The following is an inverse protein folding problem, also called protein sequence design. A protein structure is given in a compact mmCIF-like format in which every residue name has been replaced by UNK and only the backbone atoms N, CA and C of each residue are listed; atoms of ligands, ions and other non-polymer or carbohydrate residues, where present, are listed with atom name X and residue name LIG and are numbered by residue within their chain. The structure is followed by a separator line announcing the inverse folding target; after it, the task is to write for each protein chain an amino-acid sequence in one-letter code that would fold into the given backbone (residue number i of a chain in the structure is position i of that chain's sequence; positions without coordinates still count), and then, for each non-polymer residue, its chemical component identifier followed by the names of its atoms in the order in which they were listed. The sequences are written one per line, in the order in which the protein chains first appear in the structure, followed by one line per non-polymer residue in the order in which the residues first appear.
data_IF_420753299353
#
_entry.id   IF_420753299353
#
_cell.length_a   1.000
_cell.length_b   1.000
_cell.length_c   1.000
_cell.angle_alpha   90.00
_cell.angle_beta   90.00
_cell.angle_gamma   90.00
#
_symmetry.space_group_name_H-M   'P 1'
#
loop_
_entity.id
_entity.type
_entity.pdbx_description
1 polymer ?
#
# COMPACT_ATOMS: atom_id res chain seq x y z
N UNK A 1 1.85 -17.18 -0.21
CA UNK A 1 0.68 -16.88 0.60
C UNK A 1 0.99 -15.84 1.29
N UNK A 2 0.20 -14.58 1.11
CA UNK A 2 0.10 -13.00 1.84
C UNK A 2 -0.25 -13.66 3.40
N UNK A 3 0.04 -12.62 4.12
CA UNK A 3 -0.51 -12.36 5.42
C UNK A 3 -1.54 -11.62 5.39
N UNK A 4 -2.54 -11.42 6.01
CA UNK A 4 -3.64 -10.71 5.91
C UNK A 4 -4.56 -10.70 7.32
N UNK A 5 -5.23 -9.60 7.53
CA UNK A 5 -6.28 -9.10 8.76
C UNK A 5 -7.13 -7.82 8.37
N UNK A 6 -8.43 -8.48 9.25
CA UNK A 6 -9.45 -7.25 9.20
C UNK A 6 -9.16 -6.76 10.58
N UNK A 7 -8.28 -6.84 11.36
CA UNK A 7 -8.05 -6.45 12.49
C UNK A 7 -6.15 -5.65 13.03
N UNK A 8 -6.07 -4.86 13.39
CA UNK A 8 -4.72 -4.52 13.91
C UNK A 8 -4.40 -5.33 14.91
N UNK A 9 -3.14 -5.20 14.90
CA UNK A 9 -2.00 -6.52 15.83
C UNK A 9 -1.82 -7.78 15.53
N UNK A 10 -2.73 -8.76 14.45
CA UNK A 10 -2.83 -9.69 14.15
C UNK A 10 -2.81 -10.50 12.93
N UNK A 11 -1.76 -11.06 11.69
CA UNK A 11 -2.00 -11.77 11.18
C UNK A 11 -1.70 -13.01 10.30
N UNK A 12 -2.85 -13.57 9.42
CA UNK A 12 -2.91 -14.76 9.65
C UNK A 12 -2.24 -15.26 7.62
N UNK A 13 -1.84 -16.38 7.64
CA UNK A 13 -1.50 -16.63 6.27
C UNK A 13 -2.64 -17.01 5.79
N UNK A 14 -2.79 -16.62 4.33
CA UNK A 14 -4.65 -17.00 3.15
C UNK A 14 -4.15 -17.43 1.67
N UNK A 15 -4.69 -17.80 1.28
CA UNK A 15 -5.06 -18.09 -0.23
C UNK A 15 -4.78 -16.58 -0.43
N UNK A 16 -4.38 -16.10 -2.03
CA UNK A 16 -4.83 -14.56 -2.44
C UNK A 16 -6.04 -14.43 -2.96
N UNK A 17 -6.73 -15.24 -3.04
CA UNK A 17 -8.54 -15.37 -3.15
C UNK A 17 -8.96 -14.68 -1.82
N UNK A 18 -8.67 -14.85 -1.02
CA UNK A 18 -9.19 -14.79 0.40
C UNK A 18 -7.89 -13.62 1.08
N UNK A 19 -7.24 -13.68 0.63
CA UNK A 19 -6.37 -12.41 1.08
C UNK A 19 -6.96 -10.78 0.71
N UNK A 20 -7.00 -10.80 -0.75
CA UNK A 20 -7.40 -9.79 -1.19
C UNK A 20 -9.05 -9.57 -0.84
N UNK A 21 -9.87 -9.99 0.13
CA UNK A 21 -10.60 -9.38 0.43
C UNK A 21 -10.46 -8.85 1.69
N UNK A 22 -9.40 -8.87 2.33
CA UNK A 22 -9.34 -8.50 3.75
C UNK A 22 -8.81 -6.64 3.76
N UNK A 23 -8.82 -6.70 4.88
CA UNK A 23 -8.55 -4.55 5.16
C UNK A 23 -7.21 -4.70 5.20
N UNK A 24 -6.38 -5.27 6.06
CA UNK A 24 -5.37 -5.09 5.82
C UNK A 24 -4.30 -6.18 5.18
N UNK A 25 -2.81 -6.06 4.38
CA UNK A 25 -2.82 -7.53 3.74
C UNK A 25 -0.87 -6.32 3.30
N UNK A 26 0.13 -7.61 3.74
CA UNK A 26 1.23 -7.40 3.60
C UNK A 26 1.66 -7.93 2.16
N UNK A 27 1.94 -6.41 1.43
CA UNK A 27 2.50 -6.11 0.12
C UNK A 27 3.77 -7.23 -0.32
N UNK A 28 5.31 -7.35 0.90
CA UNK A 28 5.67 -7.92 0.84
C UNK A 28 5.87 -9.53 1.50
N UNK A 29 7.06 -10.17 1.15
CA UNK A 29 7.44 -11.58 1.67
C UNK A 29 8.28 -10.95 2.74
N UNK A 30 7.83 -12.23 3.67
CA UNK A 30 8.35 -11.92 5.27
C UNK A 30 10.31 -11.67 5.22
N UNK A 31 11.17 -12.20 4.17
CA UNK A 31 12.24 -11.85 4.03
C UNK A 31 12.64 -11.47 2.69
N UNK A 32 11.76 -10.55 1.91
CA UNK A 32 12.15 -9.82 0.67
C UNK A 32 11.32 -8.79 0.44
N UNK A 33 11.91 -7.87 0.80
CA UNK A 33 11.10 -6.32 0.14
C UNK A 33 11.34 -5.95 -1.41
N UNK A 34 9.93 -6.32 -2.46
CA UNK A 34 9.98 -6.27 -3.25
C UNK A 34 9.33 -4.35 -3.91
N UNK A 35 8.45 -3.62 -2.48
CA UNK A 35 7.56 -2.76 -2.99
C UNK A 35 7.93 -1.76 -1.48
N UNK A 36 7.68 -0.26 -1.57
CA UNK A 36 8.19 0.52 -0.50
C UNK A 36 6.62 1.61 -0.97
N UNK A 37 5.41 1.17 0.16
CA UNK A 37 4.12 1.58 0.33
C UNK A 37 3.86 2.53 1.26
N UNK A 38 4.12 4.08 0.84
CA UNK A 38 3.48 4.86 1.63
C UNK A 38 2.22 5.71 2.02
N UNK A 39 1.90 5.50 2.74
CA UNK A 39 0.26 6.36 3.34
C UNK A 39 0.10 7.48 3.30
N UNK A 40 -0.39 8.30 2.64
CA UNK A 40 -0.51 9.30 2.96
C UNK A 40 -1.66 10.35 3.34
N UNK A 41 -2.28 10.16 4.17
CA UNK A 41 -3.59 10.71 4.76
C UNK A 41 -3.93 12.45 4.58
N UNK A 42 -3.53 13.06 3.33
CA UNK A 42 -4.28 14.05 3.10
C UNK A 42 -4.47 14.18 1.86
N UNK A 43 -5.51 15.17 1.43
CA UNK A 43 -5.94 15.34 -0.24
C UNK A 43 -4.74 15.98 -0.88
N UNK A 44 -4.69 15.76 -2.19
CA UNK A 44 -3.14 15.73 -2.96
C UNK A 44 -2.30 14.84 -2.63
N UNK A 45 -2.09 14.21 -2.28
CA UNK A 45 -1.13 13.10 -1.62
C UNK A 45 -0.91 11.94 -2.70
N UNK A 46 -1.62 11.82 -3.58
CA UNK A 46 -1.43 11.04 -4.95
C UNK A 46 -0.25 11.71 -5.62
N UNK A 47 0.03 12.95 -5.76
CA UNK A 47 0.96 14.31 -6.47
C UNK A 47 2.16 14.72 -5.84
N UNK A 48 2.36 13.97 -4.50
CA UNK A 48 3.37 14.83 -3.37
C UNK A 48 4.65 13.98 -3.75
N UNK A 49 4.87 12.96 -4.52
CA UNK A 49 5.95 12.58 -5.48
C UNK A 49 6.90 13.77 -6.36
N UNK A 50 5.62 14.69 -6.96
CA UNK A 50 6.18 15.83 -8.08
C UNK A 50 6.18 16.54 -7.21
N UNK A 51 5.61 17.01 -6.44
CA UNK A 51 5.92 18.10 -5.20
C UNK A 51 7.05 18.20 -5.19
N UNK A 52 7.77 17.31 -4.38
CA UNK A 52 8.88 17.25 -3.79
C UNK A 52 10.01 16.70 -4.44
N UNK A 53 10.03 16.74 -5.75
CA UNK A 53 11.15 16.28 -6.78
C UNK A 53 11.61 14.91 -6.63
N UNK A 54 10.76 13.84 -5.94
CA UNK A 54 10.82 12.96 -5.81
C UNK A 54 10.69 11.72 -7.25
N UNK A 55 11.78 10.66 -6.96
CA UNK A 55 11.43 9.59 -8.36
C UNK A 55 9.83 9.47 -9.29
N UNK A 56 9.61 9.23 -10.01
CA UNK A 56 8.54 8.74 -10.38
C UNK A 56 8.14 7.32 -9.89
N UNK A 57 7.18 7.40 -9.23
CA UNK A 57 6.79 5.73 -8.36
C UNK A 57 6.11 4.88 -9.64
N UNK A 58 6.29 3.69 -9.16
CA UNK A 58 5.85 2.16 -9.98
C UNK A 58 4.00 2.76 -10.13
N UNK A 59 3.12 3.33 -9.31
CA UNK A 59 1.92 3.54 -9.46
C UNK A 59 1.80 4.72 -7.44
N UNK A 60 0.34 5.07 -8.05
CA UNK A 60 -0.07 5.91 -6.95
C UNK A 60 -1.55 5.70 -7.06
N UNK A 61 -2.73 5.42 -6.14
CA UNK A 61 -3.80 5.59 -6.28
C UNK A 61 -4.21 6.40 -4.83
N UNK A 62 -5.55 7.14 -5.30
CA UNK A 62 -6.58 7.98 -4.72
C UNK A 62 -7.35 7.49 -4.28
N UNK A 63 -7.96 7.63 -2.83
CA UNK A 63 -9.42 7.41 -2.45
C UNK A 63 -10.44 8.58 -2.94
N UNK A 64 -11.10 8.24 -3.80
CA UNK A 64 -12.02 9.22 -4.85
C UNK A 64 -12.68 10.24 -3.47
N UNK A 65 -13.35 9.66 -2.08
CA UNK A 65 -14.53 10.09 -1.20
C UNK A 65 -13.63 11.16 -0.08
N UNK A 66 -12.28 10.75 0.53
CA UNK A 66 -11.54 11.74 1.37
C UNK A 66 -10.67 12.30 0.30
N UNK A 67 -9.62 11.74 -0.67
CA UNK A 67 -8.67 12.09 -1.08
C UNK A 67 -7.33 11.92 -0.55
N UNK A 68 -7.03 10.76 0.41
CA UNK A 68 -6.30 9.86 0.57
C UNK A 68 -5.54 9.18 -0.16
N UNK A 69 -3.76 9.24 -0.22
CA UNK A 69 -3.25 8.40 -1.02
C UNK A 69 -2.27 7.28 -0.79
N UNK A 70 -2.16 6.50 -1.66
CA UNK A 70 -1.13 5.62 -1.57
C UNK A 70 0.18 6.21 -2.79
N UNK A 71 1.57 5.82 -2.68
CA UNK A 71 2.23 5.91 -3.43
C UNK A 71 3.65 4.83 -3.29
N UNK A 72 3.85 3.75 -4.44
CA UNK A 72 4.43 2.55 -4.47
C UNK A 72 5.09 2.89 -5.27
N UNK A 73 6.83 2.77 -4.82
CA UNK A 73 7.75 2.35 -5.43
C UNK A 73 8.24 0.37 -5.71
N UNK A 74 8.62 0.46 -6.38
CA UNK A 74 9.28 -1.10 -7.20
C UNK A 74 10.73 -0.98 -6.77
N UNK A 75 11.22 -1.64 -6.12
CA UNK A 75 12.83 -2.12 -6.20
C UNK A 75 13.90 -2.75 -6.72
#
# INVERSE_FOLDING_TARGET
KPYCTDELGVTYIRPKSTAIKKKYLQVNQPKLVTYLVFDIDRQGGVLSWYDNDLPAPYWTSKNPENGHAHIAYRL
#
